data_IF_141125815702
#
_entry.id   IF_141125815702
#
_cell.length_a   1.000
_cell.length_b   1.000
_cell.length_c   1.000
_cell.angle_alpha   90.00
_cell.angle_beta   90.00
_cell.angle_gamma   90.00
#
_symmetry.space_group_name_H-M   'P 1'
#
loop_
_entity.id
_entity.type
_entity.pdbx_description
1 polymer ?
#
# COMPACT_ATOMS: atom_id res chain seq x y z
N UNK A 1 19.58 8.64 -16.16
CA UNK A 1 20.03 8.03 -15.04
C UNK A 1 19.49 8.43 -14.04
N UNK A 2 18.72 7.86 -13.30
CA UNK A 2 17.98 8.13 -12.09
C UNK A 2 17.70 8.93 -10.93
N UNK A 3 16.40 9.59 -11.76
CA UNK A 3 16.05 10.34 -10.56
C UNK A 3 14.79 9.55 -9.57
N UNK A 4 15.75 8.52 -8.83
CA UNK A 4 14.81 8.39 -7.66
C UNK A 4 14.16 9.65 -6.67
N UNK A 5 13.68 10.18 -7.07
CA UNK A 5 13.15 11.22 -5.77
C UNK A 5 13.49 10.75 -4.59
N UNK A 6 14.14 11.13 -3.86
CA UNK A 6 14.21 10.17 -2.30
C UNK A 6 13.12 10.23 -1.98
N UNK A 7 12.28 9.86 -1.24
CA UNK A 7 11.20 9.50 -0.23
C UNK A 7 12.17 9.71 0.85
N UNK A 8 12.29 10.84 1.04
CA UNK A 8 13.05 11.50 2.57
C UNK A 8 11.98 11.49 3.46
N UNK A 9 11.25 10.98 4.15
CA UNK A 9 10.44 10.40 4.84
C UNK A 9 9.08 9.57 4.41
N UNK A 10 8.72 8.78 5.90
CA UNK A 10 7.20 8.37 5.55
C UNK A 10 5.71 9.31 4.89
N UNK A 11 6.02 9.95 4.61
CA UNK A 11 5.00 11.52 4.45
C UNK A 11 3.94 10.62 3.25
N UNK A 12 4.39 9.94 2.62
CA UNK A 12 3.06 9.62 1.38
C UNK A 12 2.38 8.35 2.12
N UNK A 13 2.55 7.84 3.42
CA UNK A 13 1.80 6.82 4.01
C UNK A 13 1.27 7.05 5.12
N UNK A 14 1.41 8.52 5.76
CA UNK A 14 0.71 8.48 6.45
C UNK A 14 -0.67 8.97 6.26
N UNK A 15 -1.49 8.66 7.78
CA UNK A 15 -3.08 8.71 7.62
C UNK A 15 -4.08 10.41 7.50
N UNK A 16 -4.73 10.37 7.19
CA UNK A 16 -5.29 12.39 7.35
C UNK A 16 -5.12 12.54 8.59
N UNK A 17 -5.61 11.25 9.39
CA UNK A 17 -6.01 11.91 11.23
C UNK A 17 -4.49 12.05 11.57
N UNK A 18 -3.43 11.68 10.99
CA UNK A 18 -2.01 11.88 11.43
C UNK A 18 -1.85 13.04 10.85
N UNK A 19 -1.70 13.24 9.50
CA UNK A 19 -1.87 14.64 9.00
C UNK A 19 -2.16 15.72 9.76
N UNK A 20 -3.26 15.52 10.15
CA UNK A 20 -4.54 17.19 10.08
C UNK A 20 -4.39 17.23 11.51
N UNK A 21 -3.06 16.17 12.19
CA UNK A 21 -2.61 16.36 14.30
C UNK A 21 -3.69 16.19 14.87
N UNK A 22 -5.33 15.61 14.45
CA UNK A 22 -6.33 15.63 15.15
C UNK A 22 -6.50 14.40 16.35
N UNK A 23 -5.50 13.39 16.55
CA UNK A 23 -5.17 12.88 17.58
C UNK A 23 -3.96 13.01 18.01
N UNK A 24 -3.90 13.06 19.19
CA UNK A 24 -2.34 12.96 20.30
C UNK A 24 -1.91 11.48 20.47
N UNK A 25 -2.13 10.56 19.81
CA UNK A 25 -1.79 9.21 19.43
C UNK A 25 -1.45 8.61 18.41
N UNK A 26 -0.95 8.26 17.63
CA UNK A 26 -0.74 6.56 16.46
C UNK A 26 -1.33 5.96 16.74
N UNK A 27 -2.76 5.52 16.57
CA UNK A 27 -3.34 4.20 16.45
C UNK A 27 -3.55 3.14 15.81
N UNK A 28 -3.41 1.81 15.74
CA UNK A 28 -3.20 0.74 14.91
C UNK A 28 -3.84 1.17 13.70
N UNK A 29 -5.41 1.80 13.58
CA UNK A 29 -5.92 1.85 12.52
C UNK A 29 -4.80 3.28 11.32
N UNK A 30 -4.09 3.67 11.63
CA UNK A 30 -3.04 4.49 11.03
C UNK A 30 -2.06 3.74 10.41
N UNK A 31 -1.33 2.42 10.89
CA UNK A 31 -0.95 1.68 10.65
C UNK A 31 -1.53 0.69 9.50
N UNK A 32 -2.82 0.44 9.33
CA UNK A 32 -3.70 -0.31 8.47
C UNK A 32 -3.65 0.97 6.97
N UNK A 33 -3.64 2.49 7.17
CA UNK A 33 -3.33 2.93 5.76
C UNK A 33 -2.27 2.91 5.20
N UNK A 34 -1.31 3.09 5.86
CA UNK A 34 0.38 2.54 5.88
C UNK A 34 0.50 1.17 4.83
N UNK A 35 -0.03 0.01 5.31
CA UNK A 35 -0.51 -1.06 4.61
C UNK A 35 -0.94 -0.71 3.20
N UNK A 36 -2.15 -0.38 3.47
CA UNK A 36 -2.69 -0.86 2.04
C UNK A 36 -1.60 0.53 0.95
N UNK A 37 -1.58 1.84 1.22
CA UNK A 37 -0.37 2.41 0.56
C UNK A 37 1.15 1.77 0.23
N UNK A 38 1.53 0.87 1.35
CA UNK A 38 2.72 -0.37 0.97
C UNK A 38 1.87 -1.06 -0.41
N UNK A 39 1.25 -1.76 0.17
CA UNK A 39 0.55 -2.55 -1.50
C UNK A 39 0.61 -1.92 -2.74
N UNK A 40 -0.44 -0.56 -2.40
CA UNK A 40 0.38 -0.06 -3.90
C UNK A 40 1.16 0.06 -4.21
N UNK A 41 2.29 0.57 -3.67
CA UNK A 41 3.52 0.73 -3.94
C UNK A 41 4.07 -0.32 -4.30
N UNK A 42 3.86 -1.75 -3.89
CA UNK A 42 4.05 -2.90 -3.98
C UNK A 42 3.68 -3.05 -5.57
N UNK A 43 2.86 -2.95 -6.16
CA UNK A 43 1.94 -2.99 -7.29
C UNK A 43 2.62 -2.43 -8.09
N UNK A 44 2.89 -0.60 -8.10
CA UNK A 44 2.81 0.18 -8.97
C UNK A 44 4.58 0.44 -9.03
N UNK A 45 5.39 0.01 -8.13
CA UNK A 45 6.74 0.63 -7.83
C UNK A 45 6.90 1.82 -7.52
N UNK A 46 6.09 2.51 -7.38
CA UNK A 46 6.16 3.75 -7.17
C UNK A 46 5.32 4.14 -5.55
N UNK A 47 5.91 5.47 -5.35
CA UNK A 47 5.10 5.97 -3.76
C UNK A 47 4.10 6.26 -4.21
N UNK A 48 3.11 6.46 -3.43
CA UNK A 48 1.72 6.70 -3.29
C UNK A 48 1.58 8.42 -3.41
N UNK A 49 0.65 8.68 -4.02
CA UNK A 49 0.50 9.65 -4.34
C UNK A 49 1.69 10.64 -5.75
N UNK A 50 2.47 9.59 -6.35
CA UNK A 50 3.12 10.09 -7.56
C UNK A 50 2.43 10.35 -8.55
N UNK A 51 2.80 11.52 -9.27
CA UNK A 51 4.52 12.40 -8.84
C UNK A 51 4.19 13.64 -8.30
N UNK A 52 3.38 13.89 -7.30
CA UNK A 52 3.23 14.53 -5.96
C UNK A 52 4.34 14.93 -5.51
N UNK A 53 4.97 16.29 -5.30
CA UNK A 53 5.77 16.78 -4.19
C UNK A 53 5.21 16.37 -2.74
N UNK A 54 5.92 16.07 -1.90
CA UNK A 54 5.46 16.06 -0.29
C UNK A 54 4.44 16.73 0.05
N UNK A 55 4.47 18.16 -0.06
CA UNK A 55 3.77 19.20 0.47
C UNK A 55 2.29 18.68 -0.18
N UNK A 56 2.14 18.85 -1.81
CA UNK A 56 0.94 18.57 -2.22
C UNK A 56 0.31 17.09 -1.87
N UNK A 57 0.92 15.94 -1.31
CA UNK A 57 0.56 14.86 -0.83
C UNK A 57 0.13 15.00 0.23
N UNK A 58 0.83 15.83 0.99
CA UNK A 58 -0.23 15.97 2.52
C UNK A 58 -1.00 16.79 2.32
N UNK A 59 -1.34 17.78 1.94
CA UNK A 59 -1.97 18.29 1.06
C UNK A 59 -3.28 17.40 0.81
N UNK A 60 -3.32 16.93 -0.17
CA UNK A 60 -4.45 15.78 -0.42
C UNK A 60 -5.18 14.84 0.85
N UNK A 61 -4.42 14.14 1.09
CA UNK A 61 -4.06 13.10 2.62
C UNK A 61 -4.84 14.14 3.34
N UNK A 62 -4.38 15.00 3.90
CA UNK A 62 -5.31 16.16 5.04
C UNK A 62 -6.84 15.89 4.26
N UNK A 63 -7.17 16.33 3.19
CA UNK A 63 -8.47 16.21 2.76
C UNK A 63 -9.09 14.55 2.71
N UNK A 64 -8.36 14.02 2.91
CA UNK A 64 -8.52 12.39 2.61
C UNK A 64 -9.00 12.17 1.20
N UNK A 65 -8.28 12.54 0.13
CA UNK A 65 -8.36 12.24 -1.15
C UNK A 65 -7.35 11.45 -1.14
N UNK A 66 -7.45 10.33 -1.56
CA UNK A 66 -7.18 8.84 -1.89
C UNK A 66 -6.26 8.82 -3.08
N UNK A 67 -4.41 8.52 -2.77
CA UNK A 67 -3.93 8.00 -3.84
C UNK A 67 -4.69 7.57 -5.34
N UNK A 68 -4.06 7.85 -7.04
CA UNK A 68 -4.31 6.93 -7.69
C UNK A 68 -3.93 5.53 -8.14
N UNK A 69 -5.11 4.24 -8.03
CA UNK A 69 -5.01 3.34 -8.24
C UNK A 69 -5.34 2.48 -9.37
N UNK A 70 -4.58 1.73 -10.07
CA UNK A 70 -4.58 1.58 -11.22
C UNK A 70 -5.90 0.75 -11.32
N UNK A 71 -6.62 0.81 -12.58
CA UNK A 71 -7.98 -0.02 -12.49
C UNK A 71 -7.27 -1.50 -13.40
N UNK A 72 -5.63 -2.38 -13.86
CA UNK A 72 -5.18 -2.96 -14.26
C UNK A 72 -5.02 -3.97 -13.15
N UNK A 73 -5.42 -3.31 -11.72
CA UNK A 73 -4.80 -4.42 -10.55
C UNK A 73 -6.19 -5.38 -10.62
N UNK A 74 -5.92 -6.43 -10.09
CA UNK A 74 -7.21 -7.54 -9.49
C UNK A 74 -8.72 -6.82 -8.92
N UNK A 75 -9.66 -7.27 -9.09
CA UNK A 75 -11.15 -6.45 -8.15
C UNK A 75 -10.28 -6.54 -6.63
N UNK A 76 -9.83 -7.70 -6.35
CA UNK A 76 -9.68 -7.85 -4.73
C UNK A 76 -7.97 -7.49 -3.99
N UNK A 77 -7.37 -6.97 -5.08
CA UNK A 77 -6.39 -6.19 -4.74
C UNK A 77 -7.28 -4.45 -4.25
N UNK A 78 -7.57 -4.09 -5.89
CA UNK A 78 -8.50 -2.70 -5.37
C UNK A 78 -8.91 -2.78 -4.17
N UNK A 79 -10.19 -3.60 -3.80
CA UNK A 79 -11.01 -3.36 -2.95
C UNK A 79 -10.10 -3.47 -1.35
N UNK A 80 -9.08 -4.50 -1.57
CA UNK A 80 -8.06 -4.58 -0.22
C UNK A 80 -7.35 -2.99 0.28
N UNK A 81 -6.83 -2.81 -1.26
CA UNK A 81 -6.32 -1.11 -1.02
C UNK A 81 -7.11 -0.07 -0.73
N UNK A 82 -8.66 -0.38 -1.11
CA UNK A 82 -9.34 0.76 -0.44
C UNK A 82 -10.06 0.69 0.51
N UNK A 83 -10.20 -0.83 1.24
CA UNK A 83 -10.70 -1.28 2.00
C UNK A 83 -9.58 -0.55 3.56
N UNK A 84 -8.53 -0.53 2.95
CA UNK A 84 -7.00 0.21 4.05
C UNK A 84 -7.11 1.66 3.98
N UNK A 85 -7.35 1.53 3.20
CA UNK A 85 -7.76 3.42 2.80
C UNK A 85 -8.93 3.91 2.87
N UNK A 86 -9.16 4.22 3.62
CA UNK A 86 -11.25 4.51 4.01
C UNK A 86 -10.42 5.74 5.24
N UNK A 87 -10.92 6.56 5.07
CA UNK A 87 -10.89 8.38 5.02
C UNK A 87 -11.12 8.09 6.99
N UNK A 88 -12.32 7.55 7.44
CA UNK A 88 -12.52 7.54 8.54
C UNK A 88 -11.37 6.21 9.19
N UNK A 89 -11.01 6.43 10.46
CA UNK A 89 -10.08 5.65 10.68
C UNK A 89 -10.85 4.62 11.73
N UNK A 90 -12.33 4.63 12.19
CA UNK A 90 -12.87 3.62 12.75
C UNK A 90 -13.78 2.71 11.88
N UNK A 91 -13.87 3.24 10.42
CA UNK A 91 -14.67 2.11 9.40
C UNK A 91 -13.20 1.16 8.76
N UNK A 92 -11.90 1.51 9.14
CA UNK A 92 -10.85 0.43 8.56
C UNK A 92 -10.90 -0.67 9.46
N UNK A 93 -10.53 -1.73 9.07
CA UNK A 93 -10.41 -2.88 9.77
C UNK A 93 -8.82 -3.06 10.42
N UNK A 94 -8.94 -3.82 11.40
CA UNK A 94 -7.76 -4.45 12.21
C UNK A 94 -7.62 -5.24 11.45
N UNK A 95 -6.26 -5.55 11.77
CA UNK A 95 -4.54 -6.52 11.21
C UNK A 95 -4.96 -7.60 10.89
N UNK A 96 -6.23 -8.33 12.03
CA UNK A 96 -6.36 -9.79 11.87
C UNK A 96 -7.52 -9.95 11.21
N UNK A 97 -8.69 -9.09 10.92
CA UNK A 97 -9.72 -8.94 9.54
C UNK A 97 -9.09 -8.62 8.10
N UNK A 98 -8.36 -8.01 8.30
CA UNK A 98 -7.44 -7.91 7.15
C UNK A 98 -6.83 -9.72 6.70
N UNK A 99 -6.25 -9.99 7.49
CA UNK A 99 -5.90 -11.66 7.08
C UNK A 99 -7.03 -13.05 6.17
N UNK A 100 -8.43 -11.90 6.64
CA UNK A 100 -9.16 -12.96 5.99
C UNK A 100 -9.94 -12.58 4.87
N UNK A 101 -9.13 -11.34 4.12
CA UNK A 101 -9.47 -10.70 3.00
C UNK A 101 -9.10 -11.58 1.73
N UNK A 102 -10.10 -11.59 0.41
CA UNK A 102 -9.99 -12.29 -0.42
C UNK A 102 -8.43 -12.15 -0.71
N UNK A 103 -8.02 -11.09 -1.11
CA UNK A 103 -6.70 -10.71 -1.89
C UNK A 103 -5.48 -11.37 -1.14
N UNK A 104 -5.50 -11.74 0.27
CA UNK A 104 -4.33 -12.14 1.46
C UNK A 104 -4.91 -13.80 1.43
N UNK A 105 -5.85 -14.27 1.33
CA UNK A 105 -6.56 -15.74 1.62
C UNK A 105 -6.16 -16.67 0.17
N UNK A 106 -6.07 -15.41 -0.98
CA UNK A 106 -5.89 -16.31 -2.01
C UNK A 106 -4.38 -17.02 -2.17
N UNK A 107 -4.06 -18.46 -2.07
CA UNK A 107 -2.81 -19.14 -2.25
C UNK A 107 -1.88 -18.06 -2.99
N UNK A 108 -0.78 -17.90 -3.86
CA UNK A 108 -0.16 -17.62 -4.50
C UNK A 108 -0.40 -18.74 -5.71
N UNK A 109 -1.12 -18.77 -6.43
CA UNK A 109 -1.35 -20.09 -8.05
C UNK A 109 0.17 -19.98 -8.07
N UNK A 110 0.48 -21.07 -8.11
CA UNK A 110 1.97 -21.93 -8.00
C UNK A 110 2.06 -21.77 -9.58
N UNK A 111 2.05 -20.81 -9.96
CA UNK A 111 3.00 -20.81 -11.99
C UNK A 111 3.90 -20.83 -11.19
N UNK A 112 4.71 -22.09 -11.76
CA UNK A 112 6.04 -22.23 -10.79
C UNK A 112 7.31 -21.10 -10.78
N UNK A 113 7.90 -21.39 -9.64
CA UNK A 113 9.54 -20.47 -9.61
C UNK A 113 10.54 -22.33 -10.16
N UNK A 114 9.83 -22.34 -11.71
CA UNK A 114 10.60 -23.61 -11.69
C UNK A 114 12.27 -22.98 -12.00
N UNK A 115 13.00 -23.78 -10.56
CA UNK A 115 14.32 -23.20 -10.53
C UNK A 115 15.09 -23.99 -11.41
N UNK A 116 15.89 -22.78 -12.32
CA UNK A 116 16.54 -23.16 -13.57
C UNK A 116 17.35 -24.98 -13.17
N UNK A 117 16.90 -26.32 -13.49
CA UNK A 117 17.69 -27.46 -13.91
C UNK A 117 19.23 -27.22 -14.38
N UNK A 118 19.79 -26.93 -13.49
CA UNK A 118 21.21 -27.14 -13.91
C UNK A 118 21.57 -28.63 -14.41
N UNK A 119 21.43 -28.67 -15.44
CA UNK A 119 21.93 -29.67 -16.25
C UNK A 119 23.23 -30.44 -15.21
N UNK A 120 23.18 -31.65 -15.37
CA UNK A 120 23.97 -32.81 -15.10
C UNK A 120 25.01 -33.27 -15.82
N UNK A 121 26.05 -32.31 -15.42
CA UNK A 121 27.21 -33.02 -15.83
C UNK A 121 27.93 -33.94 -14.53
N UNK A 122 27.96 -35.56 -15.66
CA UNK A 122 28.47 -36.58 -14.78
C UNK A 122 29.55 -36.85 -15.94
N UNK A 123 30.44 -37.64 -15.36
CA UNK A 123 31.42 -37.49 -14.92
C UNK A 123 33.01 -37.30 -15.54
#
# INVERSE_FOLDING_TARGET
>A
MNDAKSCKGSAFWMAPEVVNLKNTGYGLAADIWSVGCTVLEMFTGRCPYYPLEIMQALFRIGKGELPPIPDSLSTDAQDFILTCLEVNPNNRPSAAQLLDHPFVRKPPTSSGFASPHSDNISP
#
